data_IF_997529971567
#
_entry.id   IF_997529971567
#
_cell.length_a   1.000
_cell.length_b   1.000
_cell.length_c   1.000
_cell.angle_alpha   90.00
_cell.angle_beta   90.00
_cell.angle_gamma   90.00
#
_symmetry.space_group_name_H-M   'P 1'
#
loop_
_entity.id
_entity.type
_entity.pdbx_description
1 polymer ?
#
# COMPACT_ATOMS: atom_id res chain seq x y z
N UNK A 1 18.69 9.63 -4.30
CA UNK A 1 17.69 8.32 -4.90
C UNK A 1 17.53 6.89 -3.74
N UNK A 2 18.67 6.17 -3.92
CA UNK A 2 17.84 4.87 -2.97
C UNK A 2 18.04 5.31 -1.49
N UNK A 3 18.99 5.86 -1.20
CA UNK A 3 19.32 5.89 0.71
C UNK A 3 18.49 6.53 1.14
N UNK A 4 17.53 7.73 0.27
CA UNK A 4 16.68 8.27 0.94
C UNK A 4 15.10 7.61 0.52
N UNK A 5 14.64 6.52 -0.44
CA UNK A 5 14.14 5.63 -0.36
C UNK A 5 14.35 4.75 0.84
N UNK A 6 15.61 3.89 0.90
CA UNK A 6 15.47 3.31 2.35
C UNK A 6 15.19 4.13 3.81
N UNK A 7 15.56 5.12 4.10
CA UNK A 7 15.47 5.89 4.94
C UNK A 7 13.82 6.16 5.20
N UNK A 8 13.13 6.85 4.02
CA UNK A 8 11.46 6.75 4.22
C UNK A 8 11.07 5.99 4.07
N UNK A 9 11.00 4.71 4.09
CA UNK A 9 10.52 3.41 3.85
C UNK A 9 10.79 2.61 5.32
N UNK A 10 11.90 2.94 6.08
CA UNK A 10 11.96 2.70 7.37
C UNK A 10 11.35 3.07 8.10
N UNK A 11 10.82 4.80 7.42
CA UNK A 11 9.96 5.23 8.76
C UNK A 11 8.67 5.19 8.77
N UNK A 12 8.07 4.71 7.93
CA UNK A 12 6.91 4.10 6.75
C UNK A 12 6.61 2.47 7.95
N UNK A 13 7.74 1.78 7.58
CA UNK A 13 7.75 0.54 8.39
C UNK A 13 7.16 1.02 10.18
N UNK A 14 8.29 1.63 10.61
CA UNK A 14 8.34 1.88 11.80
C UNK A 14 6.66 2.65 12.39
N UNK A 15 6.62 3.25 11.59
CA UNK A 15 4.68 4.02 11.65
C UNK A 15 3.75 2.61 11.87
N UNK A 16 3.80 1.95 10.42
CA UNK A 16 3.36 0.78 10.30
C UNK A 16 2.94 -0.01 11.84
N UNK A 17 4.41 -0.26 11.93
CA UNK A 17 4.75 -1.22 13.11
C UNK A 17 3.68 -0.81 15.01
N UNK A 18 3.72 0.76 14.87
CA UNK A 18 3.31 1.08 15.99
C UNK A 18 1.87 1.00 16.02
N UNK A 19 1.33 1.34 14.61
CA UNK A 19 -0.43 1.48 14.63
C UNK A 19 -0.43 0.40 15.36
N UNK A 20 -0.09 -1.29 13.98
CA UNK A 20 -0.80 -2.06 14.71
C UNK A 20 -0.84 -2.80 15.59
N UNK A 21 0.49 -2.66 16.53
CA UNK A 21 0.15 -2.63 17.98
C UNK A 21 -1.13 -1.97 19.09
N UNK A 22 -1.37 -0.36 18.13
CA UNK A 22 -2.15 -0.09 19.14
C UNK A 22 -3.42 -0.27 18.83
N UNK A 23 -4.07 -0.85 17.42
CA UNK A 23 -5.19 -1.19 16.96
C UNK A 23 -5.53 -2.41 18.10
N UNK A 24 -5.02 -2.68 18.69
CA UNK A 24 -5.09 -3.94 19.44
C UNK A 24 -6.66 -3.05 20.53
N UNK A 25 -6.49 -2.05 20.71
CA UNK A 25 -7.77 -1.46 20.99
C UNK A 25 -8.45 -0.43 19.82
N UNK A 26 -9.82 -0.98 20.29
CA UNK A 26 -10.61 -0.31 18.88
C UNK A 26 -10.77 1.22 19.06
N UNK A 27 -10.48 1.69 17.60
CA UNK A 27 -11.66 2.91 17.40
C UNK A 27 -11.77 2.78 16.38
N UNK A 28 -13.65 3.01 16.56
CA UNK A 28 -14.17 3.64 15.00
C UNK A 28 -13.93 4.96 14.94
N UNK A 29 -13.37 5.72 13.21
CA UNK A 29 -13.79 7.00 13.17
C UNK A 29 -14.35 7.00 11.75
N UNK A 30 -15.57 7.06 11.66
CA UNK A 30 -16.10 7.36 10.78
C UNK A 30 -15.90 8.64 10.47
N UNK A 31 -15.93 9.17 8.62
CA UNK A 31 -16.02 10.30 8.19
C UNK A 31 -14.79 11.06 7.31
N UNK A 32 -14.69 10.37 6.64
CA UNK A 32 -14.33 10.99 5.05
C UNK A 32 -14.86 10.17 3.85
N UNK A 33 -16.18 10.74 3.36
CA UNK A 33 -16.58 9.92 1.97
C UNK A 33 -15.54 9.80 1.38
N UNK A 34 -15.14 8.54 1.20
CA UNK A 34 -14.14 8.21 -0.37
C UNK A 34 -14.60 8.29 -1.77
N UNK A 35 -13.91 8.95 -2.46
CA UNK A 35 -14.11 8.65 -3.59
C UNK A 35 -13.92 7.47 -4.01
N UNK A 36 -14.97 6.91 -4.85
CA UNK A 36 -14.93 5.36 -5.49
C UNK A 36 -13.54 5.23 -5.89
N UNK A 37 -12.83 4.81 -5.83
CA UNK A 37 -11.35 4.75 -6.59
C UNK A 37 -11.13 3.47 -6.52
N UNK A 38 -11.64 2.98 -8.32
CA UNK A 38 -11.73 1.81 -8.96
C UNK A 38 -11.27 1.36 -10.46
N UNK A 39 -11.18 2.92 -11.14
CA UNK A 39 -10.94 2.17 -12.78
C UNK A 39 -10.04 2.59 -12.82
N UNK A 40 -9.14 3.60 -12.10
CA UNK A 40 -7.82 3.96 -12.63
C UNK A 40 -6.39 3.09 -12.56
N UNK A 41 -6.16 1.98 -11.61
CA UNK A 41 -5.55 1.13 -11.46
C UNK A 41 -5.04 0.23 -12.57
N UNK A 42 -5.69 0.23 -13.34
CA UNK A 42 -5.73 -0.67 -14.38
C UNK A 42 -4.44 0.10 -15.70
N UNK A 43 -4.66 1.43 -15.68
CA UNK A 43 -3.48 1.99 -16.01
C UNK A 43 -2.32 3.47 -14.96
N UNK A 44 -1.24 3.76 -15.79
CA UNK A 44 0.02 4.29 -15.33
C UNK A 44 -0.40 4.39 -13.50
N UNK A 45 0.01 4.07 -12.69
CA UNK A 45 -0.33 4.45 -11.41
C UNK A 45 -0.18 5.72 -10.40
N UNK A 46 0.50 6.29 -11.35
CA UNK A 46 1.01 7.90 -11.03
C UNK A 46 -0.23 8.59 -11.14
N UNK A 47 -1.11 8.90 -12.24
CA UNK A 47 -2.56 9.20 -12.21
C UNK A 47 -2.97 9.16 -11.01
N UNK A 48 -3.66 7.85 -10.94
CA UNK A 48 -4.50 7.72 -9.87
C UNK A 48 -4.04 7.85 -8.38
N UNK A 49 -2.79 8.11 -8.15
CA UNK A 49 -2.39 8.06 -6.90
C UNK A 49 -2.74 9.77 -7.06
N UNK A 50 -1.82 10.59 -7.97
CA UNK A 50 -2.21 12.05 -8.12
C UNK A 50 -3.86 12.62 -7.99
N UNK A 51 -4.44 11.97 -8.48
CA UNK A 51 -5.92 11.99 -8.12
C UNK A 51 -6.85 11.77 -7.11
N UNK A 52 -6.00 10.85 -6.26
CA UNK A 52 -6.50 10.13 -5.21
C UNK A 52 -5.55 11.69 -3.83
N UNK A 53 -4.59 12.16 -4.32
CA UNK A 53 -3.90 12.32 -3.05
C UNK A 53 -3.20 13.93 -3.57
N UNK A 54 -3.49 14.40 -4.55
CA UNK A 54 -3.81 15.92 -4.63
C UNK A 54 -2.12 17.04 -4.72
N UNK A 55 -1.04 16.31 -4.71
CA UNK A 55 -0.16 17.44 -5.31
C UNK A 55 1.20 16.66 -5.60
N UNK A 56 1.75 17.26 -6.43
CA UNK A 56 3.15 16.63 -6.89
C UNK A 56 4.12 16.45 -5.89
N UNK A 57 4.94 15.69 -6.06
CA UNK A 57 6.08 15.88 -5.31
C UNK A 57 7.01 16.50 -5.64
N UNK A 58 6.90 17.15 -6.86
CA UNK A 58 7.81 18.15 -7.59
C UNK A 58 7.79 19.75 -7.12
N UNK A 59 6.39 19.92 -6.45
CA UNK A 59 5.66 21.30 -5.81
C UNK A 59 6.00 21.12 -4.38
N UNK A 60 6.52 20.19 -3.35
CA UNK A 60 6.65 20.40 -1.85
C UNK A 60 7.54 20.86 -1.42
N UNK A 61 7.96 21.79 -0.94
CA UNK A 61 8.51 22.67 -0.03
C UNK A 61 9.56 22.07 0.76
N UNK A 62 10.44 22.45 0.75
CA UNK A 62 11.97 21.65 1.49
C UNK A 62 11.69 21.51 2.91
N UNK A 63 10.74 22.29 3.55
CA UNK A 63 10.49 22.20 4.82
C UNK A 63 9.40 21.23 5.03
N UNK A 64 8.50 20.70 4.12
CA UNK A 64 7.13 19.93 4.42
C UNK A 64 8.52 18.35 3.96
N UNK A 65 9.01 18.55 3.28
CA UNK A 65 9.75 16.99 3.53
C UNK A 65 10.67 16.66 4.22
N UNK A 66 10.95 17.84 4.80
CA UNK A 66 12.20 17.66 6.12
C UNK A 66 11.59 17.47 7.09
N UNK A 67 10.21 17.42 7.10
CA UNK A 67 8.99 17.76 8.48
C UNK A 67 9.04 16.20 8.20
N UNK A 68 8.50 15.66 7.15
CA UNK A 68 7.60 14.33 7.16
C UNK A 68 8.84 13.72 6.89
N UNK A 69 10.34 13.43 6.77
CA UNK A 69 11.61 12.80 6.96
C UNK A 69 12.29 13.03 8.66
N UNK A 70 11.38 13.69 9.12
CA UNK A 70 11.82 13.59 10.87
C UNK A 70 11.15 12.51 11.84
N UNK A 71 9.90 12.04 12.02
CA UNK A 71 9.61 11.50 12.66
C UNK A 71 9.12 9.93 12.23
N UNK A 72 8.44 8.96 12.44
CA UNK A 72 7.95 7.69 11.92
C UNK A 72 6.13 8.61 11.65
N UNK A 73 5.12 7.94 10.22
CA UNK A 73 4.33 8.66 10.36
C UNK A 73 3.23 7.52 11.63
N UNK A 74 2.58 8.68 11.83
CA UNK A 74 1.14 8.29 12.84
C UNK A 74 -0.38 8.45 12.60
N UNK A 75 -0.52 9.06 11.49
CA UNK A 75 -1.65 9.46 10.87
C UNK A 75 -1.40 8.95 9.18
N UNK A 76 -2.50 8.44 8.66
CA UNK A 76 -2.96 8.10 7.16
C UNK A 76 -2.14 9.52 6.05
N UNK A 77 -2.72 10.38 6.46
CA UNK A 77 -1.69 11.81 5.41
C UNK A 77 -0.27 12.15 5.60
N UNK A 78 0.06 11.78 7.00
CA UNK A 78 1.65 11.68 6.99
C UNK A 78 2.05 10.66 6.25
N UNK A 79 1.78 9.31 6.45
CA UNK A 79 2.25 8.03 5.47
C UNK A 79 1.89 7.71 4.11
N UNK A 80 0.71 8.71 3.46
CA UNK A 80 0.35 8.82 2.48
C UNK A 80 1.66 10.38 1.42
N UNK A 81 2.04 11.05 2.01
CA UNK A 81 3.26 11.38 1.72
C UNK A 81 4.77 11.02 1.58
N UNK A 82 4.70 10.38 2.98
CA UNK A 82 5.78 9.51 2.92
C UNK A 82 6.22 8.33 1.95
N UNK A 83 5.00 7.53 1.87
CA UNK A 83 4.64 6.24 0.66
C UNK A 83 5.49 7.44 -0.42
N UNK A 84 4.37 8.78 -1.20
CA UNK A 84 4.94 9.15 -2.35
C UNK A 84 6.11 9.61 -2.44
N UNK A 85 7.04 10.13 -1.70
CA UNK A 85 8.11 10.29 -1.34
C UNK A 85 9.14 9.25 -1.93
N UNK A 86 8.83 8.14 -0.94
CA UNK A 86 9.72 6.84 -0.83
C UNK A 86 9.31 6.27 -2.54
N UNK A 87 7.79 6.42 -3.15
CA UNK A 87 8.15 5.98 -5.00
C UNK A 87 8.64 6.63 -5.45
N UNK A 88 8.68 8.13 -5.72
CA UNK A 88 9.26 9.00 -6.15
C UNK A 88 11.24 8.86 -6.39
N UNK A 89 11.41 8.47 -4.74
CA UNK A 89 12.98 8.11 -4.79
C UNK A 89 13.55 6.81 -5.49
N UNK A 90 12.40 5.40 -5.45
CA UNK A 90 12.50 4.68 -6.24
C UNK A 90 12.88 4.64 -7.63
N UNK A 91 11.82 5.21 -8.04
CA UNK A 91 11.60 5.60 -9.46
C UNK A 91 12.75 6.06 -10.11
N UNK A 92 13.26 7.07 -9.44
CA UNK A 92 14.84 8.41 -9.27
C UNK A 92 16.05 6.84 -10.04
N UNK A 93 15.55 5.76 -8.52
CA UNK A 93 16.60 4.74 -8.39
C UNK A 93 17.22 4.23 -9.62
N UNK A 94 15.61 3.75 -10.12
CA UNK A 94 15.35 2.49 -11.00
C UNK A 94 15.63 3.06 -12.52
N UNK A 95 16.19 4.17 -12.76
CA UNK A 95 16.68 4.93 -13.54
C UNK A 95 18.19 4.29 -14.23
N UNK A 96 18.95 4.39 -13.04
CA UNK A 96 20.85 3.74 -12.60
C UNK A 96 20.09 2.49 -12.64
N UNK A 97 19.65 1.98 -11.53
CA UNK A 97 19.71 0.80 -11.00
C UNK A 97 19.13 -0.39 -11.73
N UNK A 98 19.01 -0.53 -13.04
CA UNK A 98 18.06 -1.11 -14.27
C UNK A 98 18.32 -2.39 -14.07
N UNK A 99 17.47 -3.90 -14.48
CA UNK A 99 17.56 -4.88 -14.22
C UNK A 99 18.83 -5.72 -15.05
N UNK A 100 18.88 -5.28 -15.93
CA UNK A 100 20.30 -5.74 -16.95
C UNK A 100 21.58 -5.35 -16.33
N UNK A 101 21.93 -4.17 -15.48
CA UNK A 101 23.33 -3.62 -15.27
C UNK A 101 23.38 -3.97 -13.62
N UNK A 102 22.13 -3.95 -12.98
CA UNK A 102 22.17 -3.67 -11.64
C UNK A 102 21.28 -4.62 -10.95
N UNK A 103 20.84 -5.86 -11.34
CA UNK A 103 19.76 -7.03 -11.07
C UNK A 103 19.43 -6.50 -9.94
N UNK A 104 20.62 -7.18 -8.81
CA UNK A 104 20.16 -7.54 -7.24
C UNK A 104 19.68 -5.87 -6.68
N UNK A 105 20.18 -5.25 -6.86
CA UNK A 105 19.89 -3.85 -6.60
C UNK A 105 18.54 -3.21 -7.26
N UNK A 106 18.24 -3.27 -8.58
CA UNK A 106 16.89 -3.46 -9.16
C UNK A 106 15.57 -4.65 -8.14
N UNK A 107 15.89 -5.57 -7.99
CA UNK A 107 14.90 -6.10 -7.62
C UNK A 107 14.99 -5.64 -6.13
N UNK A 108 15.85 -5.45 -5.10
CA UNK A 108 15.74 -4.98 -3.77
C UNK A 108 14.94 -3.98 -4.05
N UNK A 109 14.71 -2.88 -5.36
CA UNK A 109 14.21 -1.44 -4.91
C UNK A 109 12.39 -1.59 -5.41
N UNK A 110 12.28 -2.84 -6.50
CA UNK A 110 10.95 -3.47 -6.78
C UNK A 110 10.46 -3.75 -5.36
N UNK A 111 11.54 -5.08 -4.53
CA UNK A 111 10.56 -5.17 -3.47
C UNK A 111 10.26 -4.20 -2.18
N UNK A 112 10.92 -3.05 -2.46
CA UNK A 112 11.24 -2.30 -1.62
C UNK A 112 9.51 -1.04 -1.75
N UNK A 113 9.35 -1.33 -2.98
CA UNK A 113 8.29 -0.61 -3.70
C UNK A 113 7.16 -1.03 -3.29
N UNK A 114 7.25 -2.49 -3.66
CA UNK A 114 6.24 -3.53 -3.07
C UNK A 114 5.54 -3.38 -1.47
N UNK A 115 6.58 -3.75 -0.69
CA UNK A 115 6.51 -3.44 0.98
C UNK A 115 5.65 -1.84 0.99
N UNK A 116 5.94 -1.24 0.19
CA UNK A 116 5.31 0.92 0.62
C UNK A 116 3.92 0.46 0.71
N UNK A 117 3.49 0.00 -0.13
CA UNK A 117 2.27 -0.43 -0.14
C UNK A 117 1.54 -1.21 0.79
N UNK A 118 2.40 -2.22 1.41
CA UNK A 118 2.13 -3.19 2.43
C UNK A 118 2.12 -2.14 3.98
N UNK A 119 3.21 -1.23 4.19
CA UNK A 119 3.57 0.01 5.45
C UNK A 119 1.83 0.35 5.04
N UNK A 120 1.77 1.27 3.71
CA UNK A 120 0.50 2.38 3.79
C UNK A 120 -0.95 1.49 4.10
N UNK A 121 -1.00 0.25 3.57
CA UNK A 121 -2.02 -0.28 4.03
C UNK A 121 -2.47 -0.54 5.50
N UNK A 122 -1.71 -0.33 6.56
CA UNK A 122 -1.74 -0.51 7.35
C UNK A 122 -2.48 0.76 8.78
N UNK A 123 -2.35 2.15 7.70
CA UNK A 123 -3.01 3.32 7.98
C UNK A 123 -4.41 3.42 7.27
N UNK A 124 -4.57 2.71 6.73
CA UNK A 124 -5.78 2.80 5.47
C UNK A 124 -7.01 1.96 6.32
N UNK A 125 -8.29 2.64 6.64
CA UNK A 125 -9.27 2.19 7.39
C UNK A 125 -10.54 1.55 6.18
N UNK A 126 -10.61 2.08 5.16
CA UNK A 126 -11.41 1.07 4.20
C UNK A 126 -10.65 -0.08 3.67
N UNK A 127 -11.41 -1.01 3.72
CA UNK A 127 -10.70 -2.63 3.85
C UNK A 127 -11.01 -2.75 1.94
N UNK A 128 -11.75 -1.65 0.99
CA UNK A 128 -11.47 -1.92 -0.47
C UNK A 128 -9.88 -1.53 -0.79
N UNK A 129 -9.65 -0.22 -0.33
CA UNK A 129 -8.09 0.07 -0.74
C UNK A 129 -7.67 -0.51 -0.29
N UNK A 130 -7.55 -1.26 1.16
CA UNK A 130 -6.18 -2.50 1.51
C UNK A 130 -6.50 -3.30 0.65
N UNK A 131 -7.30 -3.73 -0.13
CA UNK A 131 -7.31 -4.72 -1.30
C UNK A 131 -7.09 -4.36 -2.64
N UNK A 132 -6.24 -2.87 -3.21
CA UNK A 132 -6.50 -2.80 -4.30
C UNK A 132 -5.12 -2.41 -3.47
N UNK A 133 -4.18 -1.77 -2.73
CA UNK A 133 -2.94 -1.70 -2.10
C UNK A 133 -2.13 -3.26 -2.24
N UNK A 134 -2.87 -4.73 -1.73
CA UNK A 134 -1.95 -5.48 -1.56
C UNK A 134 -2.52 -6.15 -3.44
N UNK A 135 -3.42 -5.97 -4.01
CA UNK A 135 -3.56 -6.25 -5.33
C UNK A 135 -2.23 -5.77 -6.20
N UNK A 136 -1.72 -4.60 -5.68
CA UNK A 136 -0.81 -3.53 -6.49
C UNK A 136 0.83 -4.05 -6.27
N UNK A 137 0.72 -4.58 -5.01
CA UNK A 137 1.94 -5.18 -4.51
C UNK A 137 2.37 -6.60 -5.01
N UNK A 138 1.14 -7.23 -5.40
CA UNK A 138 1.38 -8.60 -6.19
C UNK A 138 1.55 -8.44 -7.63
N UNK A 139 0.87 -7.29 -8.33
CA UNK A 139 1.40 -7.04 -9.84
C UNK A 139 2.55 -6.83 -9.81
N UNK A 140 3.80 -5.89 -8.55
CA UNK A 140 4.64 -5.30 -8.63
C UNK A 140 5.76 -6.69 -8.68
N UNK A 141 5.51 -7.33 -7.80
CA UNK A 141 6.36 -8.60 -7.60
C UNK A 141 6.36 -9.97 -8.44
N UNK A 142 4.95 -10.33 -8.98
CA UNK A 142 5.34 -11.08 -10.36
C UNK A 142 4.87 -10.60 -11.28
N UNK A 143 5.50 -9.23 -11.74
CA UNK A 143 6.24 -8.66 -12.92
C UNK A 143 7.25 -8.98 -13.11
N UNK A 144 8.25 -8.77 -11.60
CA UNK A 144 9.92 -9.01 -11.41
C UNK A 144 9.94 -10.06 -11.06
N UNK A 145 9.20 -11.41 -11.05
CA UNK A 145 9.13 -13.03 -10.99
C UNK A 145 9.37 -13.16 -12.37
N UNK A 146 8.59 -12.61 -13.59
CA UNK A 146 8.33 -12.70 -15.05
C UNK A 146 10.01 -12.24 -15.85
N UNK A 147 10.38 -11.41 -15.30
CA UNK A 147 11.78 -10.46 -15.81
C UNK A 147 12.92 -11.43 -15.42
N UNK A 148 12.87 -11.92 -14.31
CA UNK A 148 13.88 -12.45 -13.55
C UNK A 148 14.51 -14.10 -14.39
N UNK A 149 15.33 -14.46 -14.10
CA UNK A 149 15.80 -15.46 -14.95
C UNK A 149 15.85 -16.54 -13.67
N UNK A 150 15.46 -17.45 -13.27
CA UNK A 150 15.26 -18.49 -12.22
C UNK A 150 16.71 -19.21 -11.90
N UNK A 151 17.00 -19.28 -12.59
CA UNK A 151 19.06 -20.13 -12.75
C UNK A 151 18.97 -19.37 -12.08
N UNK A 152 19.88 -18.23 -12.76
CA UNK A 152 20.47 -17.01 -12.02
C UNK A 152 20.20 -16.74 -10.75
N UNK A 153 19.14 -16.34 -10.64
CA UNK A 153 18.22 -15.53 -9.42
C UNK A 153 17.31 -16.45 -8.43
N UNK A 154 17.52 -17.84 -8.35
CA UNK A 154 16.53 -18.61 -7.84
C UNK A 154 16.36 -18.47 -6.43
N UNK A 155 17.77 -17.46 -5.31
CA UNK A 155 16.94 -17.24 -3.82
C UNK A 155 16.36 -15.73 -3.83
N UNK A 156 16.20 -15.20 -4.76
CA UNK A 156 15.42 -13.50 -4.93
C UNK A 156 14.54 -14.26 -5.63
N UNK A 157 13.77 -15.08 -6.28
CA UNK A 157 12.54 -15.85 -6.92
C UNK A 157 12.09 -16.38 -6.13
N UNK A 158 12.45 -17.05 -5.29
CA UNK A 158 11.75 -18.03 -3.97
C UNK A 158 11.56 -16.87 -2.59
N UNK A 159 12.42 -15.39 -2.72
CA UNK A 159 11.69 -14.50 -1.99
C UNK A 159 10.32 -13.76 -2.31
N UNK A 160 10.76 -13.35 -3.51
CA UNK A 160 9.61 -12.88 -3.96
C UNK A 160 8.35 -13.71 -4.59
N UNK A 161 8.32 -14.85 -4.82
CA UNK A 161 7.40 -15.85 -4.68
C UNK A 161 6.64 -16.20 -2.80
N UNK A 162 7.42 -15.71 -1.74
CA UNK A 162 7.11 -16.41 -0.35
C UNK A 162 6.11 -14.81 0.16
N UNK A 163 7.07 -13.59 -0.51
CA UNK A 163 6.47 -12.02 -0.54
C UNK A 163 4.75 -12.01 -1.36
N UNK A 164 4.78 -12.78 -2.47
CA UNK A 164 3.22 -12.85 -3.06
C UNK A 164 2.30 -13.60 -1.94
N UNK A 165 3.20 -14.60 -1.78
CA UNK A 165 1.72 -15.63 -0.90
C UNK A 165 1.71 -14.80 0.09
N UNK A 166 2.30 -14.49 1.12
CA UNK A 166 2.09 -13.43 2.35
C UNK A 166 0.93 -11.78 1.56
N UNK A 167 1.15 -11.40 0.80
CA UNK A 167 0.20 -10.54 0.31
C UNK A 167 -1.03 -11.21 -0.17
N UNK A 168 -1.18 -12.02 -1.19
CA UNK A 168 -2.10 -12.79 -1.28
C UNK A 168 -3.48 -13.45 -0.31
N UNK A 169 -2.45 -13.88 0.58
CA UNK A 169 -3.05 -13.96 2.05
C UNK A 169 -3.54 -13.34 2.57
N UNK A 170 -3.42 -12.18 2.82
CA UNK A 170 -3.54 -10.58 3.02
C UNK A 170 -4.75 -10.41 2.66
N UNK A 171 -4.88 -10.44 1.10
CA UNK A 171 -5.60 -10.05 0.34
C UNK A 171 -7.11 -11.03 0.72
N UNK A 172 -7.03 -12.18 0.66
CA UNK A 172 -7.70 -12.74 1.23
C UNK A 172 -8.86 -12.44 2.25
N UNK A 173 -7.74 -12.89 3.21
CA UNK A 173 -8.45 -11.97 4.86
C UNK A 173 -9.30 -10.99 4.67
N UNK A 174 -8.44 -10.07 3.82
CA UNK A 174 -9.27 -8.92 3.80
C UNK A 174 -10.93 -9.20 2.76
N UNK A 175 -10.64 -9.99 2.31
CA UNK A 175 -12.04 -10.50 1.21
C UNK A 175 -12.79 -10.72 2.28
N UNK A 176 -12.36 -11.73 2.66
CA UNK A 176 -13.50 -12.51 4.24
C UNK A 176 -14.27 -11.49 4.99
N UNK A 177 -13.09 -10.47 5.71
CA UNK A 177 -13.86 -9.11 6.58
C UNK A 177 -15.14 -8.47 5.75
N UNK A 178 -14.20 -8.02 4.03
CA UNK A 178 -15.54 -7.57 3.51
C UNK A 178 -16.63 -8.60 3.64
N UNK A 179 -17.00 -9.55 3.28
CA UNK A 179 -17.92 -10.28 2.97
C UNK A 179 -18.67 -10.66 4.63
N UNK A 180 -18.22 -10.42 5.15
CA UNK A 180 -18.62 -10.64 6.60
C UNK A 180 -19.77 -9.43 6.83
N UNK A 181 -18.72 -8.26 7.18
CA UNK A 181 -19.76 -6.77 7.01
C UNK A 181 -20.35 -6.81 6.05
N UNK A 182 -20.90 -7.43 4.93
CA UNK A 182 -21.94 -7.37 3.87
C UNK A 182 -23.07 -7.95 4.23
N UNK A 183 -22.40 -9.57 4.86
CA UNK A 183 -23.80 -10.44 4.87
C UNK A 183 -24.36 -9.65 6.82
N UNK A 184 -23.51 -8.92 7.81
CA UNK A 184 -24.18 -8.35 8.66
C UNK A 184 -25.28 -7.03 8.19
N UNK A 185 -24.68 -6.35 7.03
CA UNK A 185 -25.38 -4.89 7.03
C UNK A 185 -26.53 -5.76 6.28
N UNK A 186 -27.31 -6.85 5.79
CA UNK A 186 -28.23 -7.65 5.02
C UNK A 186 -28.89 -8.15 6.40
N UNK A 187 -28.42 -8.36 6.78
CA UNK A 187 -29.23 -9.26 8.01
C UNK A 187 -29.85 -7.69 8.95
N UNK A 188 -29.24 -7.10 9.43
CA UNK A 188 -29.61 -5.59 9.48
C UNK A 188 -30.90 -4.81 9.58
N UNK A 189 -30.54 -4.63 7.94
CA UNK A 189 -31.72 -4.19 7.18
C UNK A 189 -32.75 -5.26 6.90
N UNK A 190 -33.06 -6.62 6.85
CA UNK A 190 -34.19 -7.38 7.02
C UNK A 190 -34.85 -7.27 8.29
N UNK A 191 -34.17 -7.04 9.55
CA UNK A 191 -34.81 -6.93 10.38
C UNK A 191 -35.14 -5.88 10.67
N UNK A 192 -35.01 -4.67 10.37
CA UNK A 192 -36.00 -2.63 10.08
C UNK A 192 -36.76 -3.28 9.31
N UNK A 193 -36.94 -3.91 7.84
CA UNK A 193 -37.98 -4.02 7.88
C UNK A 193 -39.79 -4.66 7.74
N UNK A 194 -38.67 -5.90 8.67
CA UNK A 194 -39.65 -7.03 9.11
C UNK A 194 -40.58 -5.77 10.18
N UNK A 195 -39.81 -5.07 11.51
CA UNK A 195 -40.23 -3.93 12.21
C UNK A 195 -41.11 -3.12 12.10
N UNK A 196 -40.83 -2.64 10.69
CA UNK A 196 -41.84 -1.49 9.83
C UNK A 196 -43.08 -1.95 9.35
N UNK A 197 -43.08 -3.29 9.19
CA UNK A 197 -44.22 -3.80 8.19
C UNK A 197 -45.14 -4.44 9.76
N UNK A 198 -44.73 -4.57 10.86
CA UNK A 198 -45.78 -4.99 12.04
C UNK A 198 -46.03 -3.70 13.00
N UNK A 199 -46.03 -2.29 12.33
CA UNK A 199 -46.69 -1.60 12.90
C UNK A 199 -47.80 -0.70 11.74
#
# INVERSE_FOLDING_TARGET
>A
ARLAAQYSLKLLKQGSEEITVSESGVNSNEGLRSVCYGDLFNHDTTTALQEAYGESVDELDIDTVISALTSPPKTYLEAARLFRWTCKCISEALLYYKLDEHCSDAVELVREHANAYNYLAAFEADLSRRCCMQKRRVGLLENLLHELNPQFYMTSCRILMSECAEALTTLRDLNEQKLERATQKKNGETLQDLSKQAK
#
